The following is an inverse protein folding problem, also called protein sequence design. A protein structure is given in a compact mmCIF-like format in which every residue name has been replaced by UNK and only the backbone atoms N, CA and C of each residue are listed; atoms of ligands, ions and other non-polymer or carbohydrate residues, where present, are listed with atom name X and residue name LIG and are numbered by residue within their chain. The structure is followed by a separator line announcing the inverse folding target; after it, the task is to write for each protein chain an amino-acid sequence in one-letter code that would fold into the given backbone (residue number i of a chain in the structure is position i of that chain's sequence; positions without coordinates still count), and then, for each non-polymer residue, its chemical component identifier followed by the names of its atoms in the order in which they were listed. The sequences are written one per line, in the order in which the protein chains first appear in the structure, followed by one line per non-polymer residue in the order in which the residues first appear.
data_IF_382809096646
#
_entry.id   IF_382809096646
#
_cell.length_a   1.000
_cell.length_b   1.000
_cell.length_c   1.000
_cell.angle_alpha   90.00
_cell.angle_beta   90.00
_cell.angle_gamma   90.00
#
_symmetry.space_group_name_H-M   'P 1'
#
loop_
_entity.id
_entity.type
_entity.pdbx_description
1 polymer ?
#
# COMPACT_ATOMS: atom_id res chain seq x y z
N UNK A 1 -39.14 -65.55 -30.54
CA UNK A 1 -39.36 -64.17 -29.48
C UNK A 1 -40.14 -62.79 -30.26
N UNK A 2 -41.02 -61.92 -29.03
CA UNK A 2 -41.50 -61.14 -29.58
C UNK A 2 -40.73 -60.12 -29.68
N UNK A 3 -41.21 -58.88 -30.68
CA UNK A 3 -41.32 -57.64 -30.39
C UNK A 3 -41.93 -56.37 -29.94
N UNK A 4 -41.11 -55.52 -29.67
CA UNK A 4 -42.06 -54.29 -28.97
C UNK A 4 -40.43 -53.83 -28.48
N UNK A 5 -40.68 -51.91 -28.55
CA UNK A 5 -41.19 -50.95 -28.50
C UNK A 5 -40.64 -49.49 -29.14
N UNK A 6 -41.12 -49.55 -29.84
CA UNK A 6 -40.73 -47.42 -30.11
C UNK A 6 -40.96 -46.76 -28.92
N UNK A 7 -40.40 -45.44 -28.35
CA UNK A 7 -41.31 -44.15 -28.25
C UNK A 7 -39.75 -43.10 -28.72
N UNK A 8 -39.88 -42.36 -29.55
CA UNK A 8 -40.52 -41.12 -30.15
C UNK A 8 -40.29 -40.34 -28.68
N UNK A 9 -39.82 -38.79 -29.14
CA UNK A 9 -39.90 -37.70 -28.39
C UNK A 9 -39.67 -37.62 -26.68
N UNK A 10 -39.06 -36.55 -26.82
CA UNK A 10 -38.74 -35.15 -26.71
C UNK A 10 -37.75 -34.67 -27.34
N UNK A 11 -37.88 -33.75 -28.36
CA UNK A 11 -36.83 -32.37 -28.60
C UNK A 11 -36.68 -31.26 -27.52
N UNK A 12 -35.98 -31.10 -27.17
CA UNK A 12 -35.63 -29.76 -26.06
C UNK A 12 -33.90 -29.72 -25.62
N UNK A 13 -33.17 -29.72 -26.38
CA UNK A 13 -31.58 -28.95 -26.05
C UNK A 13 -30.74 -28.66 -27.30
N UNK A 14 -31.30 -28.32 -27.80
CA UNK A 14 -31.12 -27.08 -28.89
C UNK A 14 -31.31 -25.29 -28.24
N UNK A 15 -30.40 -25.12 -28.32
CA UNK A 15 -29.99 -23.48 -28.16
C UNK A 15 -30.23 -23.46 -26.22
N UNK A 16 -28.62 -23.58 -26.14
CA UNK A 16 -28.70 -22.33 -24.92
C UNK A 16 -27.34 -21.80 -24.75
N UNK A 17 -26.99 -21.55 -26.44
CA UNK A 17 -25.73 -21.28 -27.16
C UNK A 17 -26.23 -20.10 -28.49
N UNK A 18 -26.50 -19.01 -28.33
CA UNK A 18 -27.29 -18.33 -29.00
C UNK A 18 -28.22 -17.10 -29.09
N UNK A 19 -27.85 -16.26 -28.23
CA UNK A 19 -28.20 -15.16 -28.62
C UNK A 19 -28.47 -13.51 -27.60
N UNK A 20 -27.00 -13.47 -27.33
CA UNK A 20 -26.77 -12.33 -27.26
C UNK A 20 -25.40 -11.84 -27.80
N UNK A 21 -25.96 -11.76 -29.24
CA UNK A 21 -24.76 -11.07 -30.22
C UNK A 21 -25.87 -9.78 -30.31
N UNK A 22 -25.20 -8.69 -29.29
CA UNK A 22 -25.48 -7.40 -29.88
C UNK A 22 -24.50 -6.63 -28.96
N UNK A 23 -23.53 -6.77 -28.81
CA UNK A 23 -22.33 -5.62 -28.16
C UNK A 23 -21.60 -6.34 -26.82
N UNK A 24 -20.79 -6.86 -27.27
CA UNK A 24 -19.45 -7.09 -25.89
C UNK A 24 -19.31 -5.71 -25.12
N UNK A 25 -20.24 -5.06 -24.90
CA UNK A 25 -19.93 -3.80 -24.40
C UNK A 25 -19.03 -3.77 -22.95
N UNK A 26 -17.83 -3.16 -23.77
CA UNK A 26 -17.21 -2.59 -22.87
C UNK A 26 -17.89 -1.15 -22.53
N UNK A 27 -18.87 -1.41 -21.84
CA UNK A 27 -19.35 -0.04 -21.27
C UNK A 27 -18.40 0.80 -20.75
N UNK A 28 -18.20 1.97 -21.68
CA UNK A 28 -16.99 2.60 -21.36
C UNK A 28 -17.19 3.87 -20.39
N UNK A 29 -18.15 3.55 -19.70
CA UNK A 29 -18.92 4.12 -19.18
C UNK A 29 -19.87 3.75 -17.80
N UNK A 30 -20.19 3.94 -16.64
CA UNK A 30 -20.73 2.58 -15.46
C UNK A 30 -22.36 3.72 -16.08
N UNK A 31 -23.11 2.51 -15.89
CA UNK A 31 -24.90 2.30 -16.07
C UNK A 31 -25.44 3.64 -15.28
N UNK A 32 -25.96 3.94 -15.68
CA UNK A 32 -27.24 4.91 -14.71
C UNK A 32 -27.65 4.99 -13.58
N UNK A 33 -27.55 5.75 -12.50
CA UNK A 33 -27.42 5.86 -11.48
C UNK A 33 -27.11 4.69 -10.57
N UNK A 34 -26.10 4.19 -11.02
CA UNK A 34 -24.91 3.14 -10.04
C UNK A 34 -24.51 3.98 -9.12
N UNK A 35 -24.33 3.86 -7.68
CA UNK A 35 -23.46 4.47 -6.66
C UNK A 35 -22.41 3.92 -6.07
N UNK A 36 -21.18 3.84 -5.49
CA UNK A 36 -19.97 3.84 -4.82
C UNK A 36 -20.16 4.19 -3.36
N UNK A 37 -20.20 3.62 -2.72
CA UNK A 37 -20.23 4.15 -1.07
C UNK A 37 -20.65 5.34 -0.93
N UNK A 38 -22.16 5.38 -1.04
CA UNK A 38 -23.25 6.60 -1.82
C UNK A 38 -23.23 7.63 -2.28
N UNK A 39 -22.17 7.53 -3.17
CA UNK A 39 -21.55 8.39 -4.09
C UNK A 39 -21.92 8.07 -5.32
N UNK A 40 -22.83 8.96 -6.44
CA UNK A 40 -23.13 8.84 -7.42
C UNK A 40 -21.85 8.88 -8.13
N UNK A 41 -22.25 7.74 -9.09
CA UNK A 41 -21.06 7.10 -10.18
C UNK A 41 -22.10 7.00 -11.80
N UNK A 42 -22.72 6.92 -11.47
CA UNK A 42 -23.31 6.89 -12.86
C UNK A 42 -23.15 7.90 -14.12
N UNK A 43 -22.63 7.15 -15.00
CA UNK A 43 -22.48 7.68 -16.06
C UNK A 43 -20.77 8.29 -16.31
N UNK A 44 -19.68 7.73 -14.97
CA UNK A 44 -18.17 8.30 -15.20
C UNK A 44 -17.93 7.19 -15.92
N UNK A 45 -16.46 7.67 -16.34
CA UNK A 45 -15.49 6.65 -17.39
C UNK A 45 -15.16 5.78 -16.57
N UNK A 46 -14.24 4.81 -16.98
CA UNK A 46 -13.28 3.75 -15.93
C UNK A 46 -12.47 4.97 -15.54
N UNK A 47 -11.90 6.10 -15.84
CA UNK A 47 -10.65 6.57 -15.77
C UNK A 47 -11.14 7.39 -13.98
N UNK A 48 -12.09 7.89 -14.00
CA UNK A 48 -12.78 8.33 -13.05
C UNK A 48 -13.02 7.80 -12.00
N UNK A 49 -13.65 6.36 -12.20
CA UNK A 49 -13.94 5.45 -11.54
C UNK A 49 -12.80 5.30 -10.49
N UNK A 50 -11.62 4.74 -11.38
CA UNK A 50 -10.02 4.33 -11.06
C UNK A 50 -9.31 5.11 -10.12
N UNK A 51 -9.04 6.71 -10.42
CA UNK A 51 -8.95 7.34 -9.98
C UNK A 51 -9.53 7.37 -7.67
N UNK A 52 -11.37 7.65 -8.11
CA UNK A 52 -11.81 7.54 -7.26
C UNK A 52 -11.67 6.27 -6.00
N UNK A 53 -11.92 5.45 -6.72
CA UNK A 53 -11.65 4.30 -5.82
C UNK A 53 -9.88 4.17 -5.25
N UNK A 54 -8.74 4.68 -6.12
CA UNK A 54 -7.71 4.84 -5.40
C UNK A 54 -8.23 5.72 -4.30
N UNK A 55 -8.42 7.04 -4.60
CA UNK A 55 -8.62 7.72 -3.15
C UNK A 55 -9.78 7.40 -2.61
N UNK A 56 -10.32 6.32 -2.64
CA UNK A 56 -10.94 5.27 -1.66
C UNK A 56 -9.58 4.40 -0.37
N UNK A 57 -8.95 4.04 -1.34
CA UNK A 57 -8.05 2.78 -1.01
C UNK A 57 -6.99 3.57 -0.27
N UNK A 58 -6.45 4.70 -0.46
CA UNK A 58 -5.63 5.54 0.45
C UNK A 58 -6.44 5.92 1.79
N UNK A 59 -7.37 5.33 2.23
CA UNK A 59 -8.07 5.46 3.43
C UNK A 59 -8.93 4.46 4.20
N UNK A 60 -8.85 3.83 3.02
CA UNK A 60 -9.62 2.03 3.52
C UNK A 60 -8.65 0.97 2.96
N UNK A 61 -7.84 0.60 4.40
CA UNK A 61 -7.26 -0.33 4.37
C UNK A 61 -7.80 -1.74 3.52
N UNK A 62 -7.19 -2.64 3.07
CA UNK A 62 -8.13 -3.66 2.49
C UNK A 62 -8.50 -3.40 1.33
N UNK A 63 -9.05 -2.50 0.84
CA UNK A 63 -9.94 -2.29 -0.43
C UNK A 63 -8.71 -2.72 -1.37
N UNK A 64 -9.60 -3.81 -2.67
CA UNK A 64 -9.30 -4.20 -3.57
C UNK A 64 -9.31 -3.24 -5.14
N UNK A 65 -8.48 -2.34 -5.42
CA UNK A 65 -9.00 -1.49 -6.09
C UNK A 65 -8.95 -2.25 -7.24
N UNK A 66 -8.62 -3.02 -8.35
CA UNK A 66 -9.01 -3.40 -9.43
C UNK A 66 -10.37 -4.15 -9.40
N UNK A 67 -10.88 -5.02 -8.48
CA UNK A 67 -12.01 -6.04 -8.26
C UNK A 67 -12.91 -5.03 -7.70
N UNK A 68 -12.78 -3.86 -6.95
CA UNK A 68 -13.97 -2.85 -7.22
C UNK A 68 -14.01 -1.89 -8.68
N UNK A 69 -13.13 -1.33 -9.00
CA UNK A 69 -13.37 -0.97 -10.00
C UNK A 69 -14.25 -2.04 -11.14
N UNK A 70 -13.58 -3.26 -11.82
CA UNK A 70 -14.85 -3.81 -12.28
C UNK A 70 -16.27 -3.92 -12.07
N UNK A 71 -15.75 -4.36 -10.35
CA UNK A 71 -17.36 -4.61 -9.63
C UNK A 71 -18.50 -3.09 -9.89
N UNK A 72 -18.04 -1.76 -10.46
CA UNK A 72 -18.52 -0.47 -10.72
C UNK A 72 -18.79 -1.05 -12.27
N UNK A 73 -17.86 -1.08 -12.90
CA UNK A 73 -17.68 -0.58 -14.33
C UNK A 73 -18.95 -2.28 -14.77
N UNK A 74 -19.13 -3.49 -14.08
CA UNK A 74 -20.57 -4.60 -14.37
C UNK A 74 -21.73 -4.32 -13.80
N UNK A 75 -21.57 -2.91 -13.37
CA UNK A 75 -22.86 -2.83 -12.38
C UNK A 75 -24.14 -2.52 -13.45
N UNK A 76 -25.35 -3.19 -12.63
CA UNK A 76 -26.63 -2.57 -13.49
C UNK A 76 -27.19 -1.06 -13.16
N UNK A 77 -27.98 -0.77 -13.89
CA UNK A 77 -28.44 0.56 -13.73
C UNK A 77 -28.86 0.82 -12.26
N UNK A 78 -28.52 1.63 -11.47
CA UNK A 78 -29.28 1.81 -10.00
C UNK A 78 -28.47 0.99 -8.96
N UNK A 79 -27.80 0.14 -9.26
CA UNK A 79 -27.02 -0.57 -8.04
C UNK A 79 -26.33 0.89 -7.09
N UNK A 80 -26.14 -0.34 -6.12
CA UNK A 80 -25.78 0.49 -4.87
C UNK A 80 -24.66 -0.69 -4.50
N UNK A 81 -23.71 0.03 -4.99
CA UNK A 81 -22.43 -0.88 -4.52
C UNK A 81 -21.58 -0.20 -3.12
N UNK A 82 -20.94 -1.34 -2.64
CA UNK A 82 -19.55 -0.70 -1.40
C UNK A 82 -18.70 -1.51 -2.05
N UNK A 83 -17.37 -0.83 -1.72
CA UNK A 83 -16.01 -1.38 -2.19
C UNK A 83 -15.71 -2.33 -1.63
N UNK A 84 -14.85 -3.23 -2.11
CA UNK A 84 -14.60 -4.81 -2.27
C UNK A 84 -13.54 -4.72 -0.91
N UNK A 85 -13.60 -5.30 0.11
CA UNK A 85 -12.57 -5.15 0.96
C UNK A 85 -11.94 -6.94 1.09
N UNK A 86 -10.87 -7.21 1.86
CA UNK A 86 -9.88 -7.92 2.13
C UNK A 86 -9.30 -8.13 3.13
N UNK A 87 -9.17 -9.19 4.72
CA UNK A 87 -8.77 -9.34 5.57
C UNK A 87 -6.98 -8.78 5.36
N UNK A 88 -6.53 -7.86 5.78
CA UNK A 88 -5.15 -7.97 5.91
C UNK A 88 -4.01 -8.78 6.63
N UNK A 89 -2.87 -9.06 5.79
CA UNK A 89 -2.26 -10.15 6.26
C UNK A 89 -0.92 -9.61 6.27
N UNK A 90 -0.07 -10.01 7.47
CA UNK A 90 1.19 -9.64 7.48
C UNK A 90 1.76 -10.10 5.91
N UNK A 91 2.98 -9.30 5.24
CA UNK A 91 3.17 -9.49 3.69
C UNK A 91 4.71 -9.61 4.55
N UNK A 92 5.58 -8.60 5.71
CA UNK A 92 6.54 -8.68 6.43
C UNK A 92 6.45 -7.94 7.07
N UNK A 93 7.20 -8.09 7.68
CA UNK A 93 7.69 -7.58 9.27
C UNK A 93 9.07 -6.84 9.45
N UNK A 94 9.49 -5.90 9.82
CA UNK A 94 10.88 -6.23 10.60
C UNK A 94 11.18 -5.18 12.19
N UNK A 95 12.30 -5.33 12.65
CA UNK A 95 12.22 -5.00 14.18
C UNK A 95 13.68 -4.60 14.46
N UNK A 96 14.00 -3.02 14.92
CA UNK A 96 15.39 -2.77 15.23
C UNK A 96 15.42 -2.34 16.65
N UNK A 97 16.36 -2.82 17.50
CA UNK A 97 16.40 -1.88 19.08
C UNK A 97 16.74 -0.85 18.64
N UNK A 98 15.74 0.10 19.47
CA UNK A 98 16.26 1.75 20.05
C UNK A 98 17.85 1.77 19.80
N UNK A 99 18.47 2.71 19.28
CA UNK A 99 20.11 2.46 19.61
C UNK A 99 20.48 3.18 20.99
N UNK A 100 19.82 3.75 21.51
CA UNK A 100 20.15 4.47 22.81
C UNK A 100 18.30 4.99 23.80
N UNK A 101 18.75 5.75 24.40
CA UNK A 101 17.36 6.18 25.32
C UNK A 101 17.52 7.87 25.38
N UNK A 102 17.91 8.21 24.23
CA UNK A 102 18.09 9.23 24.32
C UNK A 102 16.54 9.92 23.80
N UNK A 103 16.19 11.00 24.92
CA UNK A 103 14.45 11.38 24.80
C UNK A 103 14.19 11.87 23.94
N UNK A 104 15.09 12.91 22.81
CA UNK A 104 15.11 13.67 21.88
C UNK A 104 14.98 13.05 20.85
N UNK A 105 15.91 11.88 21.05
CA UNK A 105 16.32 10.97 19.36
C UNK A 105 14.83 9.94 19.63
N UNK A 106 14.31 9.51 20.80
CA UNK A 106 12.97 8.64 20.95
C UNK A 106 12.18 8.78 20.41
N UNK A 107 11.54 10.59 21.09
CA UNK A 107 10.41 11.39 20.07
C UNK A 107 10.83 11.29 18.92
N UNK A 108 12.03 11.68 18.20
CA UNK A 108 12.04 11.53 16.90
C UNK A 108 11.71 10.23 15.82
N UNK A 109 11.41 9.31 16.45
CA UNK A 109 11.39 7.92 15.61
C UNK A 109 10.16 7.84 16.42
N UNK A 110 9.27 7.99 17.45
CA UNK A 110 8.14 8.08 17.73
C UNK A 110 7.31 8.80 16.81
N UNK A 111 7.24 10.21 16.31
CA UNK A 111 6.77 10.56 15.48
C UNK A 111 7.05 10.56 13.88
N UNK A 112 8.21 9.77 13.53
CA UNK A 112 8.31 9.07 12.58
C UNK A 112 7.90 7.71 12.22
N UNK A 113 7.56 7.35 12.98
CA UNK A 113 6.87 6.27 13.06
C UNK A 113 5.61 6.40 12.68
N UNK A 114 4.76 7.25 13.68
CA UNK A 114 3.26 8.20 13.40
C UNK A 114 3.09 8.53 11.86
N UNK A 115 3.95 9.20 11.41
CA UNK A 115 3.64 9.66 9.88
C UNK A 115 3.73 8.34 8.95
N UNK A 116 4.10 7.15 9.16
CA UNK A 116 4.55 6.27 8.67
C UNK A 116 2.95 5.75 8.75
N UNK A 117 2.59 5.57 9.86
CA UNK A 117 1.39 4.62 10.37
C UNK A 117 0.13 4.93 9.21
N UNK A 118 -0.26 3.78 8.70
CA UNK A 118 -1.66 4.01 8.04
C UNK A 118 -1.61 4.47 6.80
N UNK A 119 -0.22 4.61 5.95
CA UNK A 119 0.00 4.89 5.07
C UNK A 119 -0.07 3.72 3.87
N UNK A 120 -1.17 4.03 3.15
CA UNK A 120 -1.26 2.97 2.02
C UNK A 120 -0.27 3.41 0.74
N UNK A 121 0.49 2.36 0.19
CA UNK A 121 0.96 2.09 -0.86
C UNK A 121 0.24 0.98 -2.14
N UNK A 122 -0.16 1.81 -3.26
CA UNK A 122 -1.23 1.18 -4.05
C UNK A 122 -0.30 0.45 -5.16
N UNK A 123 -0.59 -0.36 -6.10
CA UNK A 123 -0.12 -1.45 -6.75
C UNK A 123 0.41 -0.20 -7.75
N UNK A 124 1.81 -0.53 -8.11
CA UNK A 124 2.68 0.30 -8.91
C UNK A 124 3.41 1.31 -8.31
N UNK A 125 2.72 1.89 -7.34
CA UNK A 125 3.15 3.81 -6.42
C UNK A 125 4.66 2.96 -6.17
N UNK A 126 4.92 3.88 -6.25
CA UNK A 126 6.66 4.69 -5.43
C UNK A 126 6.28 5.15 -4.82
N UNK A 127 6.99 4.37 -3.14
CA UNK A 127 6.96 5.06 -1.77
C UNK A 127 8.47 5.74 -2.01
N UNK A 128 7.55 7.34 -1.52
CA UNK A 128 9.64 7.59 -0.88
C UNK A 128 9.28 8.46 0.51
N UNK A 129 10.21 7.88 1.36
CA UNK A 129 10.15 8.19 3.06
C UNK A 129 10.32 10.17 3.49
N UNK A 130 11.11 10.43 2.08
CA UNK A 130 10.81 12.08 2.66
C UNK A 130 9.66 12.58 2.19
N UNK A 131 8.89 12.11 1.31
CA UNK A 131 7.79 12.56 0.79
C UNK A 131 6.62 12.32 1.86
N UNK A 132 6.26 11.38 2.39
CA UNK A 132 5.67 10.70 3.55
C UNK A 132 5.91 11.14 5.07
N UNK A 133 7.51 11.12 5.78
CA UNK A 133 7.47 11.71 6.55
C UNK A 133 8.10 13.04 6.72
N UNK A 134 8.25 13.94 5.49
CA UNK A 134 8.63 15.34 5.13
C UNK A 134 10.18 15.67 5.86
N UNK A 135 10.06 16.91 5.82
CA UNK A 135 11.11 17.56 6.55
C UNK A 135 11.59 17.46 7.52
N UNK A 136 13.16 17.04 8.41
CA UNK A 136 12.49 17.04 10.07
C UNK A 136 13.21 19.05 10.50
N UNK A 137 11.77 19.51 11.16
CA UNK A 137 11.88 21.46 11.15
C UNK A 137 11.70 20.96 12.36
N UNK A 138 11.40 22.14 13.03
CA UNK A 138 10.91 22.65 14.77
C UNK A 138 9.54 22.80 14.83
N UNK A 139 9.00 23.17 13.64
CA UNK A 139 7.39 23.65 13.18
C UNK A 139 7.18 21.84 13.13
N UNK A 140 7.77 21.60 12.42
CA UNK A 140 7.17 19.88 12.55
C UNK A 140 7.31 19.14 13.34
N UNK A 141 7.92 19.47 14.92
CA UNK A 141 7.44 18.92 15.97
C UNK A 141 9.00 17.63 16.39
N UNK A 142 9.99 18.08 15.41
CA UNK A 142 10.94 17.11 15.55
C UNK A 142 12.04 18.18 16.66
N UNK A 143 12.96 16.97 17.22
CA UNK A 143 14.06 17.76 18.77
C UNK A 143 15.50 17.21 18.26
N UNK A 144 16.43 18.37 18.35
CA UNK A 144 17.48 18.05 18.28
C UNK A 144 18.23 16.62 18.83
N UNK A 145 18.44 16.11 18.05
CA UNK A 145 18.90 14.31 18.52
C UNK A 145 20.33 14.27 17.91
N UNK A 146 20.87 13.28 18.59
CA UNK A 146 22.22 12.92 17.81
C UNK A 146 22.30 12.21 16.14
N UNK A 147 22.50 12.65 15.04
CA UNK A 147 22.83 11.92 14.25
C UNK A 147 24.39 11.95 13.78
N UNK A 148 24.81 10.94 12.41
CA UNK A 148 26.10 10.28 11.97
C UNK A 148 26.63 11.06 10.78
N UNK A 149 27.45 11.94 11.07
CA UNK A 149 27.59 12.78 9.67
C UNK A 149 28.07 11.75 8.55
N UNK A 150 28.05 12.78 7.38
CA UNK A 150 29.35 11.54 6.47
C UNK A 150 30.64 11.25 6.70
N UNK A 151 31.29 12.81 7.54
CA UNK A 151 32.69 11.92 7.95
C UNK A 151 33.08 10.98 9.33
N UNK A 152 31.61 10.38 9.40
CA UNK A 152 30.95 9.36 10.69
C UNK A 152 31.59 10.56 11.85
N UNK A 153 31.55 11.86 12.21
CA UNK A 153 31.21 12.39 13.57
C UNK A 153 29.88 12.55 13.95
N UNK A 154 29.32 13.04 15.21
CA UNK A 154 28.37 12.64 16.23
C UNK A 154 27.98 14.09 15.95
N UNK A 155 26.52 14.84 15.21
CA UNK A 155 26.43 15.64 15.59
C UNK A 155 24.71 16.10 16.08
N UNK A 156 24.45 17.05 15.95
CA UNK A 156 23.01 17.11 17.11
C UNK A 156 22.15 18.12 15.81
N UNK A 157 21.21 17.46 15.43
CA UNK A 157 20.42 17.93 14.58
C UNK A 157 18.70 17.66 14.69
N UNK A 158 18.14 18.19 14.09
CA UNK A 158 17.00 17.97 14.19
C UNK A 158 16.27 16.87 13.29
N UNK A 159 15.57 15.82 13.81
CA UNK A 159 14.89 14.66 13.03
C UNK A 159 16.26 13.18 13.43
N UNK A 160 17.13 13.67 14.62
CA UNK A 160 18.14 12.48 14.44
C UNK A 160 17.22 10.97 15.10
N UNK A 161 17.75 10.32 14.32
CA UNK A 161 16.63 8.90 15.02
C UNK A 161 15.66 8.26 13.74
N UNK A 162 15.43 9.22 12.63
CA UNK A 162 14.80 8.88 11.28
C UNK A 162 15.81 7.90 10.55
N UNK A 163 16.84 8.03 10.41
CA UNK A 163 17.78 7.03 9.47
C UNK A 163 17.61 5.47 9.99
N UNK A 164 16.94 5.17 11.33
CA UNK A 164 17.25 4.11 11.76
C UNK A 164 15.93 3.85 11.89
N UNK A 165 14.50 4.41 11.62
CA UNK A 165 13.32 4.22 11.34
C UNK A 165 13.24 3.94 9.39
N UNK A 166 13.82 4.28 8.81
CA UNK A 166 13.92 4.58 7.53
C UNK A 166 14.98 2.91 7.22
N UNK A 167 15.95 2.64 8.01
CA UNK A 167 16.69 1.30 8.11
C UNK A 167 15.36 0.23 8.48
N UNK A 168 14.92 0.54 8.83
CA UNK A 168 13.92 -1.02 9.69
C UNK A 168 13.07 -0.62 8.63
N UNK A 169 12.35 0.50 7.77
CA UNK A 169 11.26 0.13 6.82
C UNK A 169 12.02 -0.51 5.74
N UNK A 170 13.08 -0.47 5.27
CA UNK A 170 14.38 -0.96 4.08
C UNK A 170 14.20 -1.98 4.11
N UNK A 171 14.51 -2.71 5.16
CA UNK A 171 14.07 -4.49 5.36
C UNK A 171 13.04 -4.99 5.41
N UNK A 172 12.31 -4.28 5.77
CA UNK A 172 10.17 -4.46 5.68
C UNK A 172 10.56 -4.80 4.21
N UNK A 173 10.53 -3.56 3.20
CA UNK A 173 10.68 -3.77 1.96
C UNK A 173 11.38 -4.72 1.36
N UNK A 174 12.36 -5.15 1.50
CA UNK A 174 13.48 -6.57 1.31
C UNK A 174 12.51 -7.88 1.39
N UNK A 175 12.08 -8.15 2.76
CA UNK A 175 11.72 -8.73 3.32
C UNK A 175 9.94 -8.94 2.53
N UNK A 176 9.63 -8.19 1.91
CA UNK A 176 8.52 -8.00 1.04
C UNK A 176 8.61 -8.46 -0.47
N UNK A 177 9.96 -8.27 -0.53
CA UNK A 177 10.22 -8.46 -2.49
C UNK A 177 9.88 -7.44 -2.92
N UNK A 178 9.97 -6.14 -2.08
CA UNK A 178 9.65 -4.77 -3.21
C UNK A 178 10.77 -4.51 -3.94
N UNK A 179 10.66 -3.90 -4.63
CA UNK A 179 11.67 -3.66 -5.78
C UNK A 179 11.95 -1.91 -5.37
N UNK A 180 13.66 -2.21 -5.07
CA UNK A 180 13.81 -0.77 -4.11
C UNK A 180 14.96 0.05 -5.26
N UNK A 181 14.24 0.96 -5.31
CA UNK A 181 14.42 2.29 -6.51
C UNK A 181 15.72 3.30 -6.19
N UNK A 182 15.49 3.60 -4.95
CA UNK A 182 16.97 4.42 -3.74
C UNK A 182 16.89 3.46 -2.70
N UNK A 183 18.11 4.06 -2.31
CA UNK A 183 18.54 3.57 -0.77
C UNK A 183 20.15 4.09 -0.97
N UNK A 184 20.61 5.01 0.15
CA UNK A 184 21.83 5.31 0.38
C UNK A 184 22.02 4.57 1.78
N UNK A 185 23.73 4.02 1.52
CA UNK A 185 24.20 3.30 2.76
C UNK A 185 24.91 4.62 3.69
N UNK A 186 24.82 4.53 4.97
CA UNK A 186 25.75 5.67 6.12
C UNK A 186 26.78 5.27 5.69
N UNK A 187 28.24 6.20 5.99
CA UNK A 187 29.40 6.44 5.69
C UNK A 187 30.36 5.88 6.85
N UNK A 188 29.57 5.03 7.83
CA UNK A 188 30.09 4.37 9.02
C UNK A 188 28.70 3.44 9.17
N UNK A 189 29.77 2.18 9.24
CA UNK A 189 28.26 1.19 10.20
C UNK A 189 27.48 1.39 11.22
N UNK A 190 26.29 1.37 11.15
CA UNK A 190 25.27 1.49 12.29
C UNK A 190 25.01 0.20 13.59
N UNK A 191 24.73 0.46 14.38
CA UNK A 191 24.63 -0.38 15.69
C UNK A 191 22.81 -1.10 15.82
N UNK A 192 22.23 -0.49 14.87
CA UNK A 192 20.78 -1.27 14.61
C UNK A 192 20.61 -1.78 13.62
N UNK A 193 21.06 -1.84 12.65
CA UNK A 193 21.09 -3.19 11.55
C UNK A 193 22.54 -3.92 11.17
N UNK A 194 21.97 -5.10 10.61
CA UNK A 194 23.95 -5.50 10.07
C UNK A 194 24.09 -4.98 8.67
N UNK A 195 25.10 -4.75 8.04
CA UNK A 195 25.64 -4.60 7.30
C UNK A 195 25.12 -4.82 6.18
N UNK A 196 25.16 -3.47 5.05
CA UNK A 196 24.09 -3.28 4.22
C UNK A 196 22.27 -3.26 4.29
N UNK A 197 22.09 -3.45 5.78
CA UNK A 197 20.82 -3.53 5.52
C UNK A 197 20.51 -2.32 6.07
N UNK A 198 20.94 -0.78 6.12
CA UNK A 198 20.72 0.02 6.41
C UNK A 198 20.28 0.94 5.58
N UNK A 199 19.27 2.58 5.82
CA UNK A 199 18.75 2.84 4.33
C UNK A 199 19.07 4.72 4.88
N UNK A 200 20.06 5.44 4.70
CA UNK A 200 20.19 6.67 5.06
C UNK A 200 19.11 7.75 4.26
N UNK A 201 18.60 8.79 4.87
CA UNK A 201 17.97 9.54 4.37
C UNK A 201 18.43 11.29 4.68
N UNK A 202 18.28 12.05 3.67
CA UNK A 202 18.60 13.18 4.53
C UNK A 202 17.58 14.47 3.03
N UNK A 203 18.10 15.50 3.15
CA UNK A 203 17.07 16.28 2.17
C UNK A 203 17.29 16.09 0.72
N UNK A 204 18.11 15.34 0.16
CA UNK A 204 18.83 15.38 -0.93
C UNK A 204 19.26 13.04 -1.16
N UNK A 205 18.38 12.96 0.17
CA UNK A 205 18.81 11.21 -0.04
C UNK A 205 17.28 10.70 0.70
N UNK A 206 17.16 9.45 0.04
CA UNK A 206 16.00 8.71 0.24
C UNK A 206 15.88 7.47 0.01
N UNK A 207 15.21 7.02 0.88
CA UNK A 207 14.77 5.72 0.69
C UNK A 207 13.29 5.71 -0.53
N UNK A 208 13.35 5.02 -1.32
CA UNK A 208 12.58 4.78 -2.18
C UNK A 208 12.21 3.58 -3.00
N UNK A 209 11.23 3.19 -3.32
CA UNK A 209 10.94 1.52 -3.38
C UNK A 209 9.40 1.25 -4.12
N UNK A 210 9.13 0.40 -4.92
CA UNK A 210 7.82 0.58 -5.88
C UNK A 210 7.19 -1.05 -5.19
N UNK A 211 5.71 -0.09 -4.51
CA UNK A 211 5.16 -1.91 -4.59
C UNK A 211 4.47 -2.50 -5.86
N UNK A 212 5.66 -3.78 -6.13
CA UNK A 212 5.21 -4.50 -7.04
C UNK A 212 4.65 -5.56 -6.73
N UNK A 213 3.65 -5.94 -5.67
CA UNK A 213 3.21 -6.75 -4.94
C UNK A 213 1.40 -7.26 -5.82
N UNK A 214 1.10 -5.94 -7.07
CA UNK A 214 -0.18 -6.11 -7.72
C UNK A 214 -1.63 -5.93 -6.52
N UNK A 215 -1.40 -5.32 -4.92
CA UNK A 215 -2.37 -5.31 -4.38
C UNK A 215 -1.79 -3.99 -3.24
N UNK A 216 -2.83 -3.40 -2.62
CA UNK A 216 -3.03 -2.35 -1.95
C UNK A 216 -1.85 -2.49 -0.44
N UNK A 217 -1.03 -1.88 -0.11
CA UNK A 217 0.19 -1.86 1.25
C UNK A 217 0.14 -1.34 1.55
N UNK A 218 -0.74 -1.52 3.52
CA UNK A 218 -0.97 -0.45 4.50
C UNK A 218 0.54 -0.47 5.00
N UNK A 219 1.46 0.58 5.35
CA UNK A 219 2.84 0.82 6.53
C UNK A 219 1.94 0.71 8.07
N UNK A 220 2.66 -0.35 8.64
CA UNK A 220 1.66 -0.30 9.93
C UNK A 220 3.03 -0.19 10.82
N UNK A 221 2.80 0.82 11.63
CA UNK A 221 4.28 1.10 12.60
C UNK A 221 4.06 1.10 14.37
N UNK A 222 4.77 0.79 15.06
CA UNK A 222 4.81 0.95 16.43
C UNK A 222 6.38 0.56 17.33
N UNK A 223 6.26 1.56 18.04
CA UNK A 223 7.43 1.90 19.50
C UNK A 223 7.16 1.23 20.39
N UNK A 224 7.83 0.01 21.04
CA UNK A 224 7.28 -1.00 22.16
C UNK A 224 8.72 -1.62 22.46
N UNK A 225 8.46 -1.77 24.15
CA UNK A 225 9.84 -2.55 24.53
C UNK A 225 10.91 -2.25 24.04
N UNK A 226 11.28 -0.86 23.71
CA UNK A 226 12.44 -0.14 23.33
C UNK A 226 12.81 -0.96 21.86
N UNK A 227 12.08 -1.46 21.10
CA UNK A 227 12.30 -1.52 19.09
C UNK A 227 11.43 -0.79 19.01
N UNK A 228 11.60 -0.85 17.61
CA UNK A 228 11.03 -0.12 16.43
C UNK A 228 10.56 -1.20 15.33
N UNK A 229 9.28 -1.04 15.30
CA UNK A 229 8.76 -2.60 14.73
C UNK A 229 7.91 -1.67 13.81
N UNK A 230 8.17 -2.10 12.42
CA UNK A 230 7.34 -1.86 11.32
C UNK A 230 7.23 -3.42 10.33
N UNK A 231 5.58 -3.22 9.99
CA UNK A 231 5.18 -4.16 8.95
C UNK A 231 4.57 -3.47 7.61
N UNK A 232 4.54 -4.15 6.63
CA UNK A 232 3.45 -4.46 5.66
C UNK A 232 2.55 -5.40 5.38
N UNK A 233 0.83 -4.56 5.52
CA UNK A 233 -0.55 -5.18 5.57
C UNK A 233 -0.97 -5.20 4.08
N UNK A 234 -0.85 -6.60 3.46
CA UNK A 234 -1.95 -6.61 2.35
C UNK A 234 -2.46 -8.05 2.09
#
# INVERSE_FOLDING_TARGET
MRPQRQRLLTLGFFLYFLLCFSGCWWQERVAAGVMLEGKAVGGWTRHQVEEHVRDLARREPGLQVDETVEAVLAAEPGARLRVVRRPLKVLAAYATRLLDRDPDRVHNIHLTVERLNGHVILPGEVFSFNAVVGQPTAAAGFRPATVLGDDGRKLKELGGGMCQVSSTLYNVALGAGFKVLERHPHAKPVKYVPPGRDATIYTDLDLKFQNNSGRPVTIRGAVEKERVRLWFLG
#
